data_IF_826227079976
#
_entry.id   IF_826227079976
#
_cell.length_a   1.000
_cell.length_b   1.000
_cell.length_c   1.000
_cell.angle_alpha   90.00
_cell.angle_beta   90.00
_cell.angle_gamma   90.00
#
_symmetry.space_group_name_H-M   'P 1'
#
loop_
_entity.id
_entity.type
_entity.pdbx_description
1 polymer ?
#
# COMPACT_ATOMS: atom_id res chain seq x y z
N UNK A 1 -5.34 -35.03 55.83
CA UNK A 1 -4.66 -35.91 55.27
C UNK A 1 -4.64 -35.08 54.11
N UNK A 2 -3.86 -34.05 53.29
CA UNK A 2 -2.52 -35.29 52.52
C UNK A 2 -3.43 -34.78 51.29
N UNK A 3 -3.00 -34.05 50.34
CA UNK A 3 -1.41 -33.37 50.05
C UNK A 3 -1.14 -32.61 48.75
N UNK A 4 -1.10 -31.57 49.32
CA UNK A 4 -0.27 -29.97 48.28
C UNK A 4 0.83 -30.60 47.35
N UNK A 5 0.57 -30.46 45.91
CA UNK A 5 1.69 -30.78 45.62
C UNK A 5 1.93 -29.22 44.44
N UNK A 6 3.68 -29.16 45.23
CA UNK A 6 3.98 -27.49 44.63
C UNK A 6 4.45 -27.88 43.01
N UNK A 7 4.37 -27.23 42.32
CA UNK A 7 5.04 -27.12 41.02
C UNK A 7 5.44 -25.78 40.85
N UNK A 8 7.09 -25.81 41.69
CA UNK A 8 7.92 -24.79 41.14
C UNK A 8 8.70 -24.84 40.04
N UNK A 9 8.55 -24.44 38.91
CA UNK A 9 9.00 -24.40 37.51
C UNK A 9 9.76 -22.90 37.22
N UNK A 10 10.98 -22.34 37.37
CA UNK A 10 11.34 -21.59 36.93
C UNK A 10 11.07 -20.74 35.63
N UNK A 11 10.75 -19.34 35.57
CA UNK A 11 10.06 -18.30 34.50
C UNK A 11 11.46 -17.01 34.87
N UNK A 12 12.57 -16.87 33.91
CA UNK A 12 13.54 -15.91 33.83
C UNK A 12 12.76 -14.72 34.12
N UNK A 13 13.55 -14.29 34.99
CA UNK A 13 13.15 -12.73 34.93
C UNK A 13 14.43 -11.70 34.01
N UNK A 14 14.08 -11.35 32.86
CA UNK A 14 14.94 -10.61 31.90
C UNK A 14 14.37 -9.21 32.21
N UNK A 15 14.80 -8.77 32.94
CA UNK A 15 14.70 -6.44 33.35
C UNK A 15 15.55 -6.72 32.44
N UNK A 16 14.51 -6.25 31.54
CA UNK A 16 15.92 -5.46 29.90
C UNK A 16 14.79 -3.78 29.85
N UNK A 17 14.78 -3.02 31.09
CA UNK A 17 14.66 -1.80 30.75
C UNK A 17 15.38 -0.92 29.94
N UNK A 18 15.42 -1.38 28.40
CA UNK A 18 15.89 -0.55 27.67
C UNK A 18 14.92 0.61 26.98
N UNK A 19 15.10 1.95 27.59
CA UNK A 19 13.93 2.98 26.82
C UNK A 19 14.91 3.18 25.57
N UNK A 20 14.11 2.11 24.63
CA UNK A 20 14.10 3.04 23.29
C UNK A 20 12.81 3.78 23.13
N UNK A 21 13.28 4.66 23.12
CA UNK A 21 12.76 6.03 22.64
C UNK A 21 13.28 6.43 21.28
N UNK A 22 12.89 5.29 20.50
CA UNK A 22 12.77 5.79 19.11
C UNK A 22 11.51 5.81 18.61
N UNK A 23 10.92 6.93 17.97
CA UNK A 23 9.93 7.02 17.66
C UNK A 23 9.81 5.75 16.22
N UNK A 24 9.10 5.16 16.70
CA UNK A 24 8.63 3.93 15.80
C UNK A 24 8.07 5.03 14.43
N UNK A 25 8.71 4.70 13.85
CA UNK A 25 8.23 4.79 12.34
C UNK A 25 7.69 3.84 11.98
N UNK A 26 6.36 3.76 12.17
CA UNK A 26 5.55 3.04 11.69
C UNK A 26 5.49 2.72 10.32
N UNK A 27 6.36 2.61 9.62
CA UNK A 27 6.72 2.04 7.87
C UNK A 27 5.39 1.33 7.64
N UNK A 28 4.46 1.77 7.51
CA UNK A 28 2.99 1.35 7.11
C UNK A 28 3.72 0.64 5.95
N UNK A 29 3.53 -0.76 5.82
CA UNK A 29 4.25 -1.64 4.47
C UNK A 29 3.81 -1.03 3.64
N UNK A 30 3.94 -1.45 2.57
CA UNK A 30 3.60 -1.25 1.47
C UNK A 30 2.13 -1.86 0.63
N UNK A 31 1.83 -2.86 1.87
CA UNK A 31 0.51 -3.56 1.38
C UNK A 31 -0.08 -3.33 2.23
N UNK A 32 0.02 -2.62 3.39
CA UNK A 32 -0.75 -1.91 4.35
C UNK A 32 -1.35 -0.43 3.49
N UNK A 33 -0.46 0.87 2.99
CA UNK A 33 -0.80 1.58 2.18
C UNK A 33 -1.66 1.52 0.79
N UNK A 34 -1.38 -0.02 0.31
CA UNK A 34 -1.94 -0.20 -1.31
C UNK A 34 -3.54 -0.62 -0.77
N UNK A 35 -3.86 -1.11 0.60
CA UNK A 35 -5.47 -1.37 1.01
C UNK A 35 -6.00 -0.02 1.82
N UNK A 36 -5.09 1.05 1.67
CA UNK A 36 -6.07 2.10 2.10
C UNK A 36 -6.75 2.58 1.70
N UNK A 37 -8.14 2.58 1.59
CA UNK A 37 -9.06 3.03 1.31
C UNK A 37 -9.49 5.18 1.64
N UNK A 38 -9.67 5.33 0.01
CA UNK A 38 -10.51 6.57 -0.05
C UNK A 38 -10.91 7.00 -0.98
N UNK A 39 -11.32 7.90 -1.00
CA UNK A 39 -12.73 8.49 -1.94
C UNK A 39 -11.63 9.24 -3.18
N UNK A 40 -11.68 8.81 -4.57
CA UNK A 40 -11.76 9.25 -6.03
C UNK A 40 -12.53 9.86 -6.66
N UNK A 41 -11.95 10.88 -7.55
CA UNK A 41 -12.92 11.41 -8.36
C UNK A 41 -11.93 11.42 -9.16
N UNK A 42 -11.81 10.72 -10.23
CA UNK A 42 -11.15 10.92 -11.43
C UNK A 42 -12.09 10.76 -12.93
N UNK A 43 -12.55 12.16 -13.48
CA UNK A 43 -13.10 12.20 -14.31
C UNK A 43 -12.61 10.91 -15.94
N UNK A 44 -13.79 10.86 -16.73
CA UNK A 44 -13.02 9.81 -17.71
C UNK A 44 -12.20 10.94 -18.94
N UNK A 45 -11.63 10.07 -19.26
CA UNK A 45 -10.82 10.96 -20.41
C UNK A 45 -9.47 10.47 -20.41
N UNK A 46 -7.85 11.10 -20.82
CA UNK A 46 -6.82 10.61 -21.76
C UNK A 46 -6.31 9.42 -20.54
N UNK A 47 -5.80 8.35 -20.52
CA UNK A 47 -5.46 7.47 -19.21
C UNK A 47 -4.33 8.70 -18.66
N UNK A 48 -3.42 9.23 -19.16
CA UNK A 48 -2.23 10.19 -18.75
C UNK A 48 -2.72 10.69 -17.95
N UNK A 49 -3.90 11.58 -18.01
CA UNK A 49 -4.22 12.39 -16.81
C UNK A 49 -4.47 12.01 -15.62
N UNK A 50 -5.66 10.70 -15.96
CA UNK A 50 -6.09 10.03 -14.64
C UNK A 50 -5.05 9.31 -13.98
N UNK A 51 -3.72 9.09 -14.42
CA UNK A 51 -2.96 7.97 -13.85
C UNK A 51 -2.43 9.42 -13.01
N UNK A 52 -1.95 9.99 -13.63
CA UNK A 52 -1.36 11.65 -12.69
C UNK A 52 -2.33 12.36 -11.70
N UNK A 53 -3.62 12.29 -11.94
CA UNK A 53 -4.52 12.75 -10.75
C UNK A 53 -4.44 11.55 -9.81
N UNK A 54 -4.05 10.25 -10.09
CA UNK A 54 -3.94 8.78 -9.05
C UNK A 54 -2.51 9.30 -8.38
N UNK A 55 -1.58 9.46 -9.21
CA UNK A 55 -0.78 9.14 -8.65
C UNK A 55 -0.69 10.59 -7.18
N UNK A 56 -0.77 11.89 -7.91
CA UNK A 56 -1.35 13.03 -6.98
C UNK A 56 -1.70 12.81 -5.84
N UNK A 57 -2.82 11.64 -5.70
CA UNK A 57 -4.19 12.19 -4.66
C UNK A 57 -3.73 10.48 -3.63
N UNK A 58 -2.66 9.93 -4.10
CA UNK A 58 -1.78 8.53 -2.97
C UNK A 58 -0.85 9.15 -2.90
N UNK A 59 0.30 10.23 -3.72
CA UNK A 59 1.87 10.47 -2.87
C UNK A 59 2.64 9.36 -3.45
N UNK A 60 2.09 9.09 -5.04
CA UNK A 60 2.93 7.84 -5.42
C UNK A 60 3.26 8.28 -6.60
N UNK A 61 4.57 7.78 -7.03
CA UNK A 61 5.02 8.07 -8.44
C UNK A 61 4.86 6.74 -9.05
N UNK A 62 4.43 7.56 -10.60
CA UNK A 62 3.98 6.18 -11.30
C UNK A 62 4.62 6.98 -12.81
N UNK A 63 5.73 5.56 -13.65
CA UNK A 63 6.26 5.48 -14.16
C UNK A 63 4.96 4.85 -15.67
N UNK A 64 5.30 5.49 -16.93
CA UNK A 64 4.54 5.05 -17.68
C UNK A 64 4.74 5.78 -19.26
N UNK A 65 5.00 4.61 -20.38
CA UNK A 65 5.16 5.25 -21.63
C UNK A 65 3.63 6.17 -21.94
N UNK A 66 4.33 7.44 -22.10
CA UNK A 66 3.21 8.52 -22.53
C UNK A 66 2.44 8.19 -23.56
N UNK A 67 3.62 7.67 -24.87
CA UNK A 67 3.05 7.01 -25.88
C UNK A 67 1.61 5.93 -26.45
N UNK A 68 1.97 5.14 -25.02
CA UNK A 68 0.76 3.98 -25.46
C UNK A 68 -0.19 4.54 -24.58
N UNK A 69 -0.20 5.78 -23.59
CA UNK A 69 -1.02 6.01 -22.17
C UNK A 69 -2.02 6.79 -22.91
N UNK A 70 -1.54 7.84 -24.33
CA UNK A 70 -2.35 8.84 -25.10
C UNK A 70 -3.56 8.28 -26.18
N UNK A 71 -3.30 7.23 -26.43
CA UNK A 71 -4.18 6.55 -27.17
C UNK A 71 -5.32 5.93 -26.83
N UNK A 72 -5.27 5.98 -25.06
CA UNK A 72 -5.92 4.64 -24.39
C UNK A 72 -6.86 6.25 -23.24
N UNK A 73 -8.39 5.42 -23.66
CA UNK A 73 -8.88 6.38 -22.89
C UNK A 73 -9.46 5.49 -21.26
N UNK A 74 -9.65 6.20 -20.18
CA UNK A 74 -10.25 5.62 -18.82
C UNK A 74 -11.81 6.04 -19.10
N UNK A 75 -12.93 4.76 -18.45
CA UNK A 75 -13.85 5.62 -17.91
C UNK A 75 -14.21 6.33 -16.74
N UNK A 76 -12.79 6.60 -16.21
CA UNK A 76 -12.55 7.43 -15.08
C UNK A 76 -12.79 6.57 -13.69
N UNK A 77 -12.95 6.93 -12.48
CA UNK A 77 -13.00 6.04 -10.87
C UNK A 77 -13.65 7.36 -10.26
N UNK A 78 -15.13 6.88 -10.01
CA UNK A 78 -15.52 7.60 -9.07
C UNK A 78 -16.15 6.91 -7.55
N UNK A 79 -15.98 7.28 -6.40
CA UNK A 79 -16.22 6.62 -5.45
C UNK A 79 -15.41 5.86 -4.63
N UNK A 80 -15.41 5.55 -3.56
CA UNK A 80 -14.56 4.74 -1.86
C UNK A 80 -13.81 3.93 -2.41
N UNK A 81 -12.23 3.48 -3.11
CA UNK A 81 -11.73 2.60 -3.63
C UNK A 81 -10.31 2.50 -2.48
N UNK A 82 -9.75 1.06 -2.26
CA UNK A 82 -8.23 1.12 -2.05
C UNK A 82 -7.61 1.34 -3.26
N UNK A 83 -6.13 1.98 -3.37
CA UNK A 83 -5.10 2.26 -4.00
C UNK A 83 -4.98 1.18 -5.09
N UNK A 84 -5.22 -0.17 -4.55
CA UNK A 84 -5.26 -1.46 -5.56
C UNK A 84 -6.22 -1.71 -6.61
N UNK A 85 -7.50 -1.38 -5.49
CA UNK A 85 -8.71 -1.15 -6.29
C UNK A 85 -9.05 -0.66 -7.48
N UNK A 86 -8.95 0.82 -7.03
CA UNK A 86 -9.03 2.37 -7.59
C UNK A 86 -7.79 1.65 -8.84
N UNK A 87 -6.44 1.69 -8.46
CA UNK A 87 -5.65 1.18 -10.10
C UNK A 87 -6.23 0.16 -11.17
N UNK A 88 -6.67 -0.40 -10.38
CA UNK A 88 -7.06 -2.12 -11.27
C UNK A 88 -8.21 -1.03 -12.11
N UNK A 89 -9.66 -0.69 -11.39
CA UNK A 89 -10.20 -0.10 -11.93
C UNK A 89 -10.18 0.75 -12.94
N UNK A 90 -8.89 1.80 -12.65
CA UNK A 90 -8.82 2.61 -13.69
C UNK A 90 -8.42 2.32 -14.62
N UNK A 91 -7.36 1.05 -14.76
CA UNK A 91 -6.56 0.28 -16.39
C UNK A 91 -7.62 -0.32 -16.62
N UNK A 92 -8.69 -0.98 -15.88
CA UNK A 92 -9.93 -1.55 -16.64
C UNK A 92 -10.10 -1.40 -17.96
N UNK A 93 -10.02 -2.10 -18.97
CA UNK A 93 -10.67 -2.19 -20.24
C UNK A 93 -9.05 -1.52 -21.18
N UNK A 94 -7.93 -0.92 -20.37
CA UNK A 94 -6.54 -0.60 -21.22
C UNK A 94 -5.73 -1.71 -21.74
N UNK A 95 -6.33 -2.56 -21.07
CA UNK A 95 -4.79 -3.80 -21.23
C UNK A 95 -3.39 -3.54 -20.67
N UNK A 96 -3.56 -2.83 -19.63
CA UNK A 96 -2.42 -2.66 -19.03
C UNK A 96 -2.12 -2.90 -18.02
N UNK A 97 -1.50 -3.65 -17.68
CA UNK A 97 -0.83 -4.00 -16.07
C UNK A 97 0.09 -3.04 -15.35
N UNK A 98 0.17 -3.47 -14.13
CA UNK A 98 0.60 -2.32 -13.14
C UNK A 98 1.45 -3.00 -11.95
N UNK A 99 2.47 -2.38 -11.44
CA UNK A 99 3.34 -3.27 -10.48
C UNK A 99 3.86 -2.18 -9.42
N UNK A 100 3.44 -2.31 -8.49
CA UNK A 100 4.18 -1.61 -7.35
C UNK A 100 5.80 -1.78 -7.14
N UNK A 101 6.44 -0.62 -7.73
CA UNK A 101 8.18 -0.68 -6.99
C UNK A 101 8.03 -0.51 -5.68
N UNK A 102 8.47 -1.29 -4.95
CA UNK A 102 8.68 -1.88 -3.60
C UNK A 102 9.97 -0.90 -3.68
N UNK A 103 10.44 -0.46 -2.68
CA UNK A 103 11.64 0.93 -2.56
C UNK A 103 12.56 0.44 -2.94
N UNK A 104 12.78 0.64 -4.55
CA UNK A 104 14.19 0.46 -4.49
C UNK A 104 16.07 -0.46 -4.58
N UNK A 105 14.90 -2.22 -4.83
CA UNK A 105 15.57 -3.37 -5.25
C UNK A 105 15.72 -3.80 -7.13
N UNK A 106 15.54 -3.33 -7.77
CA UNK A 106 15.88 -3.49 -8.85
C UNK A 106 17.12 -4.34 -8.75
N UNK A 107 17.74 -5.87 -8.55
CA UNK A 107 18.62 -6.48 -8.82
C UNK A 107 18.53 -6.87 -10.03
N UNK A 108 19.57 -6.44 -11.15
CA UNK A 108 19.76 -6.78 -12.64
C UNK A 108 19.66 -8.27 -12.72
#
# INVERSE_FOLDING_TARGET
MGSTLAITAMGVLSIGAGAADSPAQASISTQERTGWIQTYEIPSGPMATALNIFAYANGLHVAYDARVTQHLTTPGLAGVYSVKDGLDRLLHGSGLAYRFADNGRSVS
#
